data_IF_891045710247
#
_entry.id   IF_891045710247
#
_cell.length_a   1.000
_cell.length_b   1.000
_cell.length_c   1.000
_cell.angle_alpha   90.00
_cell.angle_beta   90.00
_cell.angle_gamma   90.00
#
_symmetry.space_group_name_H-M   'P 1'
#
loop_
_entity.id
_entity.type
_entity.pdbx_description
1 polymer ?
#
# COMPACT_ATOMS: atom_id res chain seq x y z
N UNK A 1 -17.64 -1.37 -19.39
CA UNK A 1 -17.62 -0.87 -17.74
C UNK A 1 -16.72 0.42 -17.64
N UNK A 2 -17.12 1.91 -17.54
CA UNK A 2 -16.03 2.49 -17.40
C UNK A 2 -14.67 2.40 -16.66
N UNK A 3 -13.81 1.98 -17.00
CA UNK A 3 -12.40 2.26 -16.11
C UNK A 3 -12.24 3.79 -15.64
N UNK A 4 -13.30 3.73 -14.41
CA UNK A 4 -12.76 4.62 -13.57
C UNK A 4 -11.34 4.79 -12.99
N UNK A 5 -10.24 5.26 -13.92
CA UNK A 5 -9.07 5.77 -13.11
C UNK A 5 -8.91 6.56 -12.83
N UNK A 6 -8.83 5.81 -11.22
CA UNK A 6 -8.67 6.88 -10.04
C UNK A 6 -7.84 8.02 -10.50
N UNK A 7 -8.26 9.27 -10.59
CA UNK A 7 -6.91 10.38 -10.42
C UNK A 7 -5.64 10.56 -9.36
N UNK A 8 -4.63 9.82 -9.60
CA UNK A 8 -3.82 9.93 -8.75
C UNK A 8 -3.14 11.58 -8.54
N UNK A 9 -2.45 11.73 -7.19
CA UNK A 9 -2.32 13.08 -6.63
C UNK A 9 -0.98 13.35 -7.38
N UNK A 10 -1.14 14.75 -8.08
CA UNK A 10 0.45 15.44 -8.36
C UNK A 10 0.96 15.87 -7.11
N UNK A 11 2.41 15.91 -7.72
CA UNK A 11 3.08 17.10 -6.08
C UNK A 11 2.55 18.54 -6.07
N UNK A 12 1.98 18.73 -7.03
CA UNK A 12 1.35 20.67 -6.61
C UNK A 12 0.29 20.07 -5.78
N UNK A 13 -0.71 19.68 -6.23
CA UNK A 13 -1.70 19.33 -5.15
C UNK A 13 -1.71 18.96 -3.65
N UNK A 14 -0.22 18.00 -3.89
CA UNK A 14 0.23 17.37 -2.37
C UNK A 14 0.63 19.02 -1.50
N UNK A 15 1.31 19.21 -2.22
CA UNK A 15 1.83 20.84 -1.47
C UNK A 15 0.91 21.93 -0.92
N UNK A 16 -0.17 22.00 -2.10
CA UNK A 16 -1.28 22.76 -2.01
C UNK A 16 -1.75 22.55 -0.81
N UNK A 17 -2.75 20.97 -0.52
CA UNK A 17 -3.20 20.44 0.60
C UNK A 17 -2.13 20.67 1.70
N UNK A 18 -0.81 20.16 1.82
CA UNK A 18 -0.03 20.04 2.98
C UNK A 18 -0.42 21.74 3.68
N UNK A 19 0.03 22.89 2.74
CA UNK A 19 -0.44 24.11 2.86
C UNK A 19 -1.78 24.31 3.26
N UNK A 20 -2.54 23.96 2.85
CA UNK A 20 -3.90 25.01 3.15
C UNK A 20 -4.61 23.88 4.74
N UNK A 21 -4.12 22.41 4.81
CA UNK A 21 -4.49 21.99 5.69
C UNK A 21 -3.61 21.87 7.29
N UNK A 22 -2.72 22.47 7.01
CA UNK A 22 -1.44 22.23 7.93
C UNK A 22 -1.85 22.28 9.40
N UNK A 23 -2.61 22.86 10.15
CA UNK A 23 -3.09 23.29 11.17
C UNK A 23 -4.20 21.76 11.44
N UNK A 24 -4.65 21.24 10.55
CA UNK A 24 -5.31 19.96 10.24
C UNK A 24 -4.77 18.51 10.63
N UNK A 25 -3.82 18.58 9.72
CA UNK A 25 -2.64 17.69 9.70
C UNK A 25 -1.41 17.61 10.87
N UNK A 26 -1.24 18.83 11.82
CA UNK A 26 -0.39 18.52 12.90
C UNK A 26 -1.22 18.46 14.01
N UNK A 27 -2.58 18.42 14.02
CA UNK A 27 -3.47 18.04 15.03
C UNK A 27 -4.21 17.21 15.00
N UNK A 28 -3.74 16.38 13.61
CA UNK A 28 -4.52 14.54 13.63
C UNK A 28 -5.74 15.16 13.38
N UNK A 29 -6.60 15.94 12.70
CA UNK A 29 -7.78 16.26 12.85
C UNK A 29 -8.41 16.39 11.24
N UNK A 30 -9.54 15.72 11.21
CA UNK A 30 -10.08 15.62 9.63
C UNK A 30 -10.89 17.01 9.32
N UNK A 31 -10.99 18.40 8.46
CA UNK A 31 -11.43 19.34 8.63
C UNK A 31 -12.38 18.93 8.20
N UNK A 32 -13.37 20.04 8.25
CA UNK A 32 -14.73 20.17 7.68
C UNK A 32 -15.27 20.25 6.77
N UNK A 33 -16.17 19.79 6.08
CA UNK A 33 -16.76 19.94 4.76
C UNK A 33 -16.71 21.06 4.17
N UNK A 34 -17.11 22.12 5.26
CA UNK A 34 -17.28 23.90 5.27
C UNK A 34 -15.48 24.41 4.68
N UNK A 35 -14.64 24.00 5.13
CA UNK A 35 -13.28 23.91 4.46
C UNK A 35 -12.93 23.70 3.51
N UNK A 36 -13.12 22.65 3.42
CA UNK A 36 -12.39 21.50 2.04
C UNK A 36 -13.43 22.42 0.88
N UNK A 37 -14.32 22.74 1.01
CA UNK A 37 -15.29 23.48 -0.13
C UNK A 37 -14.78 24.93 -0.05
N UNK A 38 -14.05 25.74 0.75
CA UNK A 38 -13.78 26.81 0.24
C UNK A 38 -12.23 26.40 0.35
N UNK A 39 -11.44 25.63 0.06
CA UNK A 39 -10.17 25.54 0.42
C UNK A 39 -10.36 24.86 -1.65
N UNK A 40 -11.25 24.43 -2.36
CA UNK A 40 -11.38 24.35 -3.83
C UNK A 40 -11.99 25.18 -4.00
N UNK A 41 -12.49 26.56 -3.74
CA UNK A 41 -13.03 27.46 -4.78
C UNK A 41 -12.18 28.40 -5.18
N UNK A 42 -10.47 28.70 -3.72
CA UNK A 42 -10.33 29.45 -4.32
C UNK A 42 -8.50 29.31 -4.18
N UNK A 43 -8.52 27.93 -5.18
CA UNK A 43 -7.29 27.00 -5.35
C UNK A 43 -7.26 26.65 -7.12
N UNK A 44 -7.09 26.99 -7.82
CA UNK A 44 -6.56 27.21 -9.28
C UNK A 44 -6.44 25.41 -9.58
N UNK A 45 -5.07 25.09 -8.50
CA UNK A 45 -4.52 23.24 -8.32
C UNK A 45 -5.11 22.64 -7.99
N UNK A 46 -6.54 22.70 -6.94
CA UNK A 46 -7.29 22.07 -6.22
C UNK A 46 -8.75 21.87 -6.77
N UNK A 47 -8.84 23.14 -7.87
CA UNK A 47 -10.24 22.93 -8.37
C UNK A 47 -10.91 21.96 -8.67
N UNK A 48 -10.22 21.05 -9.55
CA UNK A 48 -11.11 19.54 -10.23
C UNK A 48 -10.85 18.86 -9.29
N UNK A 49 -11.05 18.55 -7.87
CA UNK A 49 -11.00 18.12 -6.57
C UNK A 49 -12.22 18.52 -6.16
N UNK A 50 -12.91 16.64 -5.31
CA UNK A 50 -13.98 16.58 -4.21
C UNK A 50 -13.47 17.36 -3.08
N UNK A 51 -14.46 17.83 -2.44
CA UNK A 51 -14.49 18.27 -0.76
C UNK A 51 -14.20 16.84 -0.60
N UNK A 52 -14.67 15.68 -0.56
CA UNK A 52 -15.22 14.03 -0.08
C UNK A 52 -13.22 13.40 -0.35
N UNK A 53 -12.60 14.15 -1.84
CA UNK A 53 -11.35 13.53 -1.84
C UNK A 53 -10.21 14.19 -1.03
N UNK A 54 -10.37 15.44 -0.49
CA UNK A 54 -9.86 16.29 0.42
C UNK A 54 -9.86 16.08 1.68
N UNK A 55 -10.90 15.87 2.07
CA UNK A 55 -11.58 14.82 3.46
C UNK A 55 -10.01 13.52 3.26
N UNK A 56 -10.87 12.61 2.16
CA UNK A 56 -9.88 11.30 2.14
C UNK A 56 -8.64 11.65 2.07
N UNK A 57 -7.77 12.58 1.82
CA UNK A 57 -6.29 12.63 1.24
C UNK A 57 -5.97 12.83 2.69
N UNK A 58 -6.12 14.02 3.18
CA UNK A 58 -5.95 14.60 5.01
C UNK A 58 -6.49 13.62 6.26
N UNK A 59 -7.41 12.44 6.12
CA UNK A 59 -7.44 11.38 7.30
C UNK A 59 -6.53 10.30 6.61
N UNK A 60 -5.99 10.03 5.37
CA UNK A 60 -4.94 8.96 4.74
C UNK A 60 -3.71 9.28 5.29
N UNK A 61 -3.80 10.45 5.31
CA UNK A 61 -2.10 11.23 5.70
C UNK A 61 -2.05 10.94 6.99
N UNK A 62 -2.94 11.64 8.01
CA UNK A 62 -3.01 11.36 9.80
C UNK A 62 -2.89 9.95 9.84
N UNK A 63 -4.18 9.02 9.09
CA UNK A 63 -3.50 7.23 9.31
C UNK A 63 -2.28 6.99 9.20
N UNK A 64 -1.53 7.00 8.05
CA UNK A 64 -0.45 7.44 7.67
C UNK A 64 1.31 6.92 8.90
N UNK A 65 0.53 8.74 9.43
CA UNK A 65 1.40 9.15 10.43
C UNK A 65 1.07 8.29 11.64
N UNK A 66 0.47 8.02 11.91
CA UNK A 66 0.06 7.00 13.54
C UNK A 66 0.43 6.04 13.22
N UNK A 67 0.19 5.35 11.91
CA UNK A 67 0.87 3.72 11.52
C UNK A 67 2.30 3.93 12.09
N UNK A 68 3.16 5.00 11.57
CA UNK A 68 4.47 5.09 11.72
C UNK A 68 4.71 5.32 13.22
N UNK A 69 4.21 6.25 13.33
CA UNK A 69 4.32 6.30 15.11
C UNK A 69 4.16 4.77 15.83
N UNK A 70 3.56 4.38 15.68
CA UNK A 70 3.17 2.55 15.96
C UNK A 70 3.41 1.52 15.56
N UNK A 71 4.70 1.35 14.70
CA UNK A 71 4.67 0.17 14.04
C UNK A 71 6.41 0.28 14.38
N UNK A 72 6.87 -0.72 15.77
CA UNK A 72 8.15 -0.65 15.98
C UNK A 72 9.30 -0.92 14.25
N UNK A 73 9.94 -0.21 14.04
CA UNK A 73 10.88 -0.21 13.27
C UNK A 73 10.74 -0.70 12.31
N UNK A 74 10.17 -0.40 11.39
CA UNK A 74 9.92 -1.71 10.35
C UNK A 74 11.09 -1.95 9.25
N UNK A 75 12.08 -1.67 9.66
CA UNK A 75 13.26 -1.87 9.23
C UNK A 75 13.83 -3.55 10.00
N UNK A 76 13.48 -3.67 11.06
CA UNK A 76 13.03 -5.61 11.66
C UNK A 76 12.49 -6.12 10.48
N UNK A 77 11.63 -5.87 9.86
CA UNK A 77 10.95 -6.63 9.32
C UNK A 77 11.18 -6.66 7.52
N UNK A 78 12.00 -6.02 7.13
CA UNK A 78 12.01 -5.68 5.82
C UNK A 78 13.41 -6.22 4.99
N UNK A 79 14.31 -7.21 5.70
CA UNK A 79 14.84 -7.72 5.75
C UNK A 79 15.39 -9.18 5.40
N UNK A 80 14.44 -9.88 4.95
CA UNK A 80 14.64 -11.28 4.45
C UNK A 80 14.74 -11.14 2.83
N UNK A 81 16.30 -11.22 3.21
CA UNK A 81 16.93 -11.18 2.08
C UNK A 81 16.71 -12.87 1.60
N UNK A 82 15.94 -12.40 0.12
CA UNK A 82 15.91 -14.05 0.00
C UNK A 82 17.13 -14.35 -1.12
N UNK A 83 17.88 -15.63 -0.33
CA UNK A 83 19.16 -16.26 -0.54
C UNK A 83 18.59 -16.69 -2.19
N UNK A 84 19.16 -16.26 -3.06
CA UNK A 84 18.82 -17.00 -4.05
C UNK A 84 19.24 -18.24 -4.35
N UNK A 85 18.74 -19.66 -4.92
CA UNK A 85 19.19 -20.85 -4.75
C UNK A 85 20.15 -21.31 -5.46
N UNK A 86 21.29 -22.35 -5.01
CA UNK A 86 22.28 -22.62 -5.60
C UNK A 86 21.96 -23.72 -6.67
N UNK A 87 22.51 -23.98 -7.34
CA UNK A 87 22.57 -25.18 -8.53
C UNK A 87 22.17 -26.60 -7.74
N UNK A 88 22.77 -26.31 -6.48
CA UNK A 88 23.05 -27.87 -5.85
C UNK A 88 21.83 -27.82 -4.80
N UNK A 89 21.10 -26.62 -4.14
CA UNK A 89 20.17 -26.59 -3.37
C UNK A 89 18.31 -27.07 -4.37
N UNK A 90 18.76 -26.68 -5.78
CA UNK A 90 17.48 -26.60 -6.97
C UNK A 90 18.08 -27.55 -6.88
N UNK A 91 18.70 -29.07 -7.35
CA UNK A 91 19.13 -30.39 -7.62
C UNK A 91 18.53 -31.17 -6.42
N UNK A 92 18.74 -30.65 -5.29
CA UNK A 92 18.31 -31.11 -3.80
C UNK A 92 16.70 -31.10 -3.80
N UNK A 93 16.25 -30.39 -3.97
CA UNK A 93 14.85 -30.10 -4.28
C UNK A 93 14.04 -30.83 -5.44
N UNK A 94 14.42 -30.68 -6.56
CA UNK A 94 14.15 -31.97 -7.64
C UNK A 94 14.22 -33.43 -7.40
N UNK A 95 15.35 -33.39 -6.34
CA UNK A 95 15.45 -35.22 -6.20
C UNK A 95 14.17 -35.11 -5.04
N UNK A 96 14.04 -34.51 -4.07
CA UNK A 96 13.07 -34.36 -2.72
C UNK A 96 11.79 -34.73 -3.60
N UNK A 97 11.42 -33.46 -4.47
CA UNK A 97 10.40 -33.80 -4.85
C UNK A 97 9.90 -35.06 -6.32
N UNK A 98 10.96 -35.54 -6.88
CA UNK A 98 11.38 -36.42 -7.71
C UNK A 98 10.27 -37.64 -7.10
N UNK A 99 11.12 -37.81 -6.14
CA UNK A 99 11.35 -38.72 -5.12
C UNK A 99 9.83 -39.05 -4.45
N UNK A 100 9.31 -37.88 -4.31
CA UNK A 100 7.59 -38.21 -3.51
C UNK A 100 7.05 -38.07 -4.69
N UNK A 101 7.19 -37.16 -5.64
CA UNK A 101 6.04 -37.57 -6.98
C UNK A 101 6.09 -39.54 -7.49
N UNK A 102 7.27 -39.75 -7.14
CA UNK A 102 7.67 -41.59 -7.81
C UNK A 102 6.62 -42.38 -6.68
N UNK A 103 6.93 -42.14 -5.44
CA UNK A 103 6.22 -42.78 -4.10
C UNK A 103 4.79 -42.69 -4.23
N UNK A 104 4.03 -41.51 -4.65
CA UNK A 104 2.58 -41.41 -4.88
C UNK A 104 2.43 -42.21 -6.39
N UNK A 105 3.04 -42.31 -7.06
CA UNK A 105 3.12 -43.66 -8.13
C UNK A 105 2.58 -44.91 -7.87
N UNK A 106 3.55 -45.51 -6.59
CA UNK A 106 3.29 -46.53 -6.10
C UNK A 106 2.49 -46.93 -5.19
N UNK A 107 1.78 -45.92 -4.53
CA UNK A 107 1.17 -46.38 -3.53
C UNK A 107 -0.65 -46.27 -4.28
N UNK A 108 -0.57 -45.73 -5.50
CA UNK A 108 -1.93 -45.75 -6.25
C UNK A 108 -1.73 -47.30 -6.76
N UNK A 109 -1.03 -47.64 -7.60
CA UNK A 109 -0.44 -48.88 -8.07
C UNK A 109 -0.55 -50.17 -6.96
N UNK A 110 -0.72 -50.44 -5.81
CA UNK A 110 -0.63 -51.08 -4.97
C UNK A 110 -2.59 -51.29 -4.37
N UNK A 111 -3.05 -50.86 -4.70
CA UNK A 111 -4.52 -51.16 -4.37
C UNK A 111 -5.58 -51.41 -5.58
N UNK A 112 -5.02 -51.67 -6.45
CA UNK A 112 -6.28 -52.54 -7.60
C UNK A 112 -5.13 -53.91 -7.66
#
# INVERSE_FOLDING_TARGET
GRSSSRKSWSQKEKEEVDKAFKFYLENYEIPPFQNCCEIIQNSDVLSDRTPEQLRAFVANHIAKHKKQLYTPDSEKCRKVVRKRWTEEEKREVYRIFGDVMQKKKFTINEIL
#
